data_IF_829226081550
#
_entry.id   IF_829226081550
#
_cell.length_a   1.000
_cell.length_b   1.000
_cell.length_c   1.000
_cell.angle_alpha   90.00
_cell.angle_beta   90.00
_cell.angle_gamma   90.00
#
_symmetry.space_group_name_H-M   'P 1'
#
loop_
_entity.id
_entity.type
_entity.pdbx_description
1 polymer ?
#
# COMPACT_ATOMS: atom_id res chain seq x y z
N UNK A 1 30.20 -23.27 -24.57
CA UNK A 1 29.75 -23.56 -23.37
C UNK A 1 29.14 -22.39 -22.62
N UNK A 2 27.92 -21.91 -22.23
CA UNK A 2 27.54 -20.83 -22.19
C UNK A 2 27.49 -20.86 -20.57
N UNK A 3 27.71 -20.18 -19.85
CA UNK A 3 27.30 -19.67 -18.41
C UNK A 3 26.90 -18.76 -18.27
N UNK A 4 25.43 -18.60 -18.14
CA UNK A 4 24.27 -17.40 -17.84
C UNK A 4 24.17 -17.86 -15.83
N UNK A 5 25.00 -16.51 -15.49
CA UNK A 5 24.72 -16.83 -14.02
C UNK A 5 23.46 -15.71 -14.22
N UNK A 6 22.54 -16.60 -13.54
CA UNK A 6 21.00 -15.49 -13.38
C UNK A 6 21.49 -15.04 -11.91
N UNK A 7 21.29 -13.51 -11.51
CA UNK A 7 20.86 -13.32 -10.30
C UNK A 7 20.06 -12.42 -9.99
N UNK A 8 19.13 -13.55 -8.78
CA UNK A 8 17.96 -12.69 -8.07
C UNK A 8 18.13 -11.62 -7.34
N UNK A 9 16.97 -10.81 -7.65
CA UNK A 9 16.93 -9.20 -6.91
C UNK A 9 16.06 -9.27 -5.57
N UNK A 10 16.10 -10.67 -4.84
CA UNK A 10 15.38 -10.52 -3.47
C UNK A 10 16.15 -10.91 -2.32
N UNK A 11 17.17 -9.65 -2.39
CA UNK A 11 18.28 -9.53 -0.79
C UNK A 11 19.03 -8.38 -1.06
N UNK A 12 18.15 -7.45 -0.86
CA UNK A 12 19.08 -6.16 -0.05
C UNK A 12 18.30 -5.58 1.05
N UNK A 13 19.10 -5.69 2.51
CA UNK A 13 18.65 -5.56 3.68
C UNK A 13 19.69 -4.42 3.20
N UNK A 14 18.83 -2.87 2.91
CA UNK A 14 19.92 -1.70 3.24
C UNK A 14 19.59 -1.21 4.72
N UNK A 15 20.40 -1.15 5.65
CA UNK A 15 20.60 -0.62 6.81
C UNK A 15 20.09 0.70 6.99
N UNK A 16 18.91 0.73 7.77
CA UNK A 16 18.16 2.12 8.07
C UNK A 16 19.24 2.69 8.68
N UNK A 17 19.79 4.43 8.39
CA UNK A 17 19.98 5.29 9.14
C UNK A 17 19.09 5.52 10.39
N UNK A 18 19.74 5.25 11.56
CA UNK A 18 18.81 5.41 13.11
C UNK A 18 18.52 7.14 12.78
N UNK A 19 16.83 7.57 12.80
CA UNK A 19 16.74 8.52 13.75
C UNK A 19 16.73 8.28 15.14
N UNK A 20 17.53 8.87 16.04
CA UNK A 20 17.28 8.60 17.44
C UNK A 20 16.23 9.49 17.85
N UNK A 21 15.62 8.45 18.52
CA UNK A 21 14.27 8.43 19.52
C UNK A 21 12.94 7.81 19.45
N UNK A 22 13.02 7.02 18.12
CA UNK A 22 11.17 6.54 18.39
C UNK A 22 11.36 5.26 18.83
N UNK A 23 10.36 4.36 19.74
CA UNK A 23 10.23 3.02 20.13
C UNK A 23 10.00 2.20 18.99
N UNK A 24 10.80 1.21 19.18
CA UNK A 24 10.22 -0.10 17.97
C UNK A 24 8.85 -0.59 18.31
N UNK A 25 7.94 -0.02 17.22
CA UNK A 25 7.00 -1.52 16.99
C UNK A 25 6.99 -1.63 15.43
N UNK A 26 7.20 -3.34 15.59
CA UNK A 26 6.85 -3.89 14.22
C UNK A 26 5.76 -3.15 13.53
N UNK A 27 5.36 -2.63 12.65
CA UNK A 27 4.37 -1.67 11.90
C UNK A 27 3.84 -3.07 10.54
N UNK A 28 4.27 -3.90 10.63
CA UNK A 28 4.02 -4.71 9.68
C UNK A 28 3.94 -5.93 10.50
N UNK A 29 2.31 -6.29 10.87
CA UNK A 29 2.19 -7.92 11.37
C UNK A 29 1.30 -8.26 10.62
N UNK A 30 2.02 -9.25 9.77
CA UNK A 30 0.55 -10.47 9.52
C UNK A 30 0.10 -10.99 10.31
N UNK A 31 -0.52 -10.68 11.41
CA UNK A 31 -1.23 -10.86 12.45
C UNK A 31 -2.76 -11.42 12.15
N UNK A 32 -2.71 -12.92 12.57
CA UNK A 32 -4.27 -13.10 12.56
C UNK A 32 -4.97 -12.73 13.81
N UNK A 33 -5.63 -11.76 13.63
CA UNK A 33 -6.82 -11.57 14.37
C UNK A 33 -8.18 -12.69 14.28
N UNK A 34 -8.20 -13.24 15.69
CA UNK A 34 -9.68 -13.93 15.83
C UNK A 34 -10.83 -12.90 15.43
N UNK A 35 -11.48 -13.61 14.75
CA UNK A 35 -12.99 -13.27 14.87
C UNK A 35 -13.51 -12.83 16.29
N UNK A 36 -13.64 -11.41 16.11
CA UNK A 36 -14.41 -10.95 17.61
C UNK A 36 -15.67 -10.51 16.76
N UNK A 37 -16.74 -11.30 17.24
CA UNK A 37 -17.96 -11.57 16.63
C UNK A 37 -18.40 -10.21 16.51
N UNK A 38 -19.89 -9.88 15.52
CA UNK A 38 -20.40 -8.97 15.17
C UNK A 38 -21.28 -8.66 16.14
N UNK A 39 -21.56 -7.91 16.48
CA UNK A 39 -23.10 -7.14 17.41
C UNK A 39 -24.18 -7.20 16.53
N UNK A 40 -25.18 -8.27 16.47
CA UNK A 40 -26.51 -8.16 15.91
C UNK A 40 -27.06 -6.90 16.07
N UNK A 41 -27.71 -6.58 15.41
CA UNK A 41 -28.68 -5.18 15.61
C UNK A 41 -30.21 -5.80 15.76
N UNK A 42 -30.59 -6.09 16.62
CA UNK A 42 -32.34 -6.13 16.79
C UNK A 42 -33.13 -5.06 17.21
N UNK A 43 -34.28 -4.69 16.25
CA UNK A 43 -34.71 -3.41 16.56
C UNK A 43 -36.16 -4.24 16.05
N UNK A 44 -36.91 -4.67 17.42
CA UNK A 44 -38.34 -5.03 17.07
C UNK A 44 -39.36 -3.95 17.11
N UNK A 45 -40.42 -3.91 16.14
CA UNK A 45 -41.72 -3.06 16.64
C UNK A 45 -42.86 -3.95 16.48
N UNK A 46 -43.50 -3.46 17.46
CA UNK A 46 -44.72 -3.93 17.93
C UNK A 46 -45.99 -3.82 17.02
N UNK A 47 -47.02 -5.07 16.96
CA UNK A 47 -48.01 -5.16 16.83
C UNK A 47 -49.01 -6.50 17.48
N UNK A 48 -49.95 -5.95 18.05
CA UNK A 48 -50.52 -6.81 19.36
C UNK A 48 -51.72 -8.08 18.39
N UNK A 49 -51.76 -8.60 19.41
CA UNK A 49 -52.87 -9.35 20.37
C UNK A 49 -53.77 -10.70 18.77
N UNK A 50 -53.99 -11.75 18.69
CA UNK A 50 -54.98 -12.57 20.07
C UNK A 50 -54.95 -13.86 20.10
N UNK A 51 -54.74 -14.37 21.12
CA UNK A 51 -54.85 -15.80 21.58
C UNK A 51 -56.22 -17.14 20.70
N UNK A 52 -56.12 -18.00 21.09
CA UNK A 52 -55.41 -19.02 22.76
C UNK A 52 -55.04 -20.38 22.37
N UNK A 53 -55.20 -21.07 23.39
CA UNK A 53 -54.35 -22.36 23.64
C UNK A 53 -53.47 -24.05 23.68
N UNK A 54 -52.52 -24.18 23.79
CA UNK A 54 -52.36 -25.62 24.03
C UNK A 54 -50.86 -26.00 24.49
N UNK A 55 -50.63 -26.03 26.02
CA UNK A 55 -49.45 -26.99 25.92
C UNK A 55 -49.64 -28.32 26.68
N UNK A 56 -48.43 -29.01 27.11
CA UNK A 56 -47.18 -29.17 26.39
C UNK A 56 -46.50 -30.90 26.29
N UNK A 57 -45.92 -30.87 25.10
CA UNK A 57 -45.42 -32.28 25.25
C UNK A 57 -43.31 -31.86 25.24
N UNK A 58 -43.10 -31.84 26.49
CA UNK A 58 -41.45 -31.92 26.62
C UNK A 58 -40.99 -33.08 26.27
N UNK A 59 -39.83 -32.95 25.49
CA UNK A 59 -39.01 -33.91 25.44
C UNK A 59 -37.29 -32.94 25.54
N UNK A 60 -36.89 -33.22 27.00
CA UNK A 60 -35.52 -32.63 27.65
C UNK A 60 -34.39 -33.85 26.70
N UNK A 61 -33.82 -33.12 25.95
CA UNK A 61 -32.61 -33.95 25.46
C UNK A 61 -31.19 -32.73 25.36
N UNK A 62 -31.04 -32.62 26.50
CA UNK A 62 -29.41 -31.55 26.60
C UNK A 62 -28.51 -33.03 25.98
N UNK A 63 -27.67 -32.64 25.19
CA UNK A 63 -26.59 -33.31 24.79
C UNK A 63 -26.16 -31.79 23.52
N UNK A 64 -25.26 -31.23 24.08
CA UNK A 64 -24.33 -30.14 23.08
C UNK A 64 -23.26 -31.36 23.18
N UNK A 65 -23.14 -31.74 21.58
CA UNK A 65 -21.74 -32.65 21.46
C UNK A 65 -21.05 -31.38 21.16
N UNK A 66 -19.98 -31.11 21.57
CA UNK A 66 -19.00 -29.99 21.62
C UNK A 66 -17.92 -31.18 20.38
N UNK A 67 -17.75 -31.68 19.38
CA UNK A 67 -17.23 -31.29 17.95
C UNK A 67 -16.53 -30.51 17.72
N UNK A 68 -14.84 -30.71 18.90
CA UNK A 68 -13.83 -29.83 18.60
C UNK A 68 -13.21 -30.46 17.59
N UNK A 69 -13.18 -30.26 16.40
CA UNK A 69 -12.81 -30.51 14.69
C UNK A 69 -11.17 -29.46 15.04
N UNK A 70 -10.39 -29.80 15.27
CA UNK A 70 -9.10 -28.99 15.03
C UNK A 70 -9.41 -28.66 13.45
N UNK A 71 -9.14 -27.03 13.35
CA UNK A 71 -9.09 -26.81 12.46
C UNK A 71 -7.47 -26.44 11.55
N UNK A 72 -7.28 -27.35 10.59
CA UNK A 72 -5.89 -27.59 10.52
C UNK A 72 -5.88 -26.18 9.46
N UNK A 73 -4.72 -24.65 9.87
CA UNK A 73 -4.42 -23.39 9.41
C UNK A 73 -4.17 -24.32 8.58
N UNK A 74 -4.41 -23.60 7.39
CA UNK A 74 -2.81 -24.22 6.31
C UNK A 74 -2.01 -22.72 6.34
N UNK A 75 -0.82 -23.73 6.91
CA UNK A 75 0.86 -22.89 7.06
C UNK A 75 1.28 -22.67 5.36
N UNK A 76 0.47 -20.97 5.52
CA UNK A 76 0.82 -20.19 4.32
C UNK A 76 2.27 -20.57 4.20
N UNK A 77 2.62 -20.82 2.31
CA UNK A 77 3.77 -21.57 1.99
C UNK A 77 4.61 -20.02 1.88
N UNK A 78 5.99 -20.01 2.45
CA UNK A 78 6.59 -18.85 2.31
C UNK A 78 6.66 -17.96 0.48
N UNK A 79 5.51 -18.34 0.21
CA UNK A 79 5.16 -17.63 -1.68
C UNK A 79 4.63 -16.47 -1.29
N UNK A 80 5.98 -15.56 -1.75
CA UNK A 80 5.73 -14.04 -2.56
C UNK A 80 4.04 -14.22 -3.37
N UNK A 81 3.27 -13.21 -2.79
CA UNK A 81 1.87 -12.63 -3.23
C UNK A 81 2.17 -12.26 -4.64
N UNK A 82 1.55 -12.72 -5.71
CA UNK A 82 1.28 -11.36 -6.87
C UNK A 82 0.33 -10.65 -6.68
N UNK A 83 0.04 -9.16 -7.31
CA UNK A 83 -0.25 -8.17 -6.82
C UNK A 83 -2.08 -7.87 -7.09
N UNK A 84 -2.59 -9.25 -7.66
CA UNK A 84 -3.69 -9.85 -7.65
C UNK A 84 -4.23 -10.37 -6.48
N UNK A 85 -3.43 -11.27 -5.84
CA UNK A 85 -3.79 -11.77 -4.98
C UNK A 85 -3.60 -10.98 -3.52
N UNK A 86 -2.67 -9.74 -3.47
CA UNK A 86 -2.41 -9.23 -2.68
C UNK A 86 -3.53 -8.39 -2.66
N UNK A 87 -4.53 -7.87 -4.07
CA UNK A 87 -5.51 -7.03 -3.90
C UNK A 87 -6.63 -8.09 -3.11
N UNK A 88 -6.79 -9.12 -2.80
CA UNK A 88 -7.85 -10.23 -3.05
C UNK A 88 -7.68 -10.56 -1.50
N UNK A 89 -6.45 -10.31 -0.75
CA UNK A 89 -6.68 -11.14 0.21
C UNK A 89 -7.09 -9.69 1.60
N UNK A 90 -7.72 -10.10 2.26
CA UNK A 90 -8.27 -8.90 3.32
C UNK A 90 -7.34 -9.35 4.31
N UNK A 91 -6.31 -10.67 4.73
CA UNK A 91 -5.30 -9.71 5.90
C UNK A 91 -4.05 -9.47 5.65
N UNK A 92 -4.14 -8.93 4.03
CA UNK A 92 -2.72 -8.20 3.76
C UNK A 92 -3.24 -6.91 4.17
N UNK A 93 -2.89 -6.08 4.86
CA UNK A 93 -3.55 -5.16 5.33
C UNK A 93 -2.10 -3.94 5.65
N UNK A 94 -2.70 -2.39 5.39
CA UNK A 94 -1.96 -1.30 5.52
C UNK A 94 -2.67 -0.48 6.53
N UNK A 95 -1.78 -0.06 7.44
CA UNK A 95 -1.97 1.59 8.36
C UNK A 95 -1.74 2.66 7.92
N UNK A 96 -2.56 3.20 6.78
CA UNK A 96 -2.33 4.43 6.70
C UNK A 96 -1.97 5.69 7.21
N UNK A 97 -2.53 6.05 8.55
CA UNK A 97 -2.14 6.83 9.27
C UNK A 97 -0.88 6.59 9.77
N UNK A 98 -0.19 5.30 10.28
CA UNK A 98 1.01 4.78 11.06
C UNK A 98 2.29 5.15 10.01
N UNK A 99 1.31 4.75 8.78
CA UNK A 99 2.67 5.23 7.52
C UNK A 99 2.44 6.73 7.11
N UNK A 100 2.02 7.51 7.63
CA UNK A 100 2.52 8.43 7.48
C UNK A 100 1.13 9.33 6.03
N UNK A 101 -0.07 8.96 6.08
CA UNK A 101 -0.39 8.85 4.87
C UNK A 101 -1.32 10.51 4.95
N UNK A 102 -1.17 11.38 3.78
CA UNK A 102 -2.32 12.37 3.08
C UNK A 102 -3.02 12.42 2.91
N UNK A 103 -4.22 13.00 2.59
CA UNK A 103 -4.28 13.90 4.00
C UNK A 103 -4.87 13.26 5.39
N UNK A 104 -3.91 13.37 6.07
CA UNK A 104 -4.76 13.17 7.18
C UNK A 104 -5.96 12.70 7.88
N UNK A 105 -6.99 13.44 7.97
CA UNK A 105 -8.15 13.43 7.92
C UNK A 105 -8.95 12.61 6.98
N UNK A 106 -8.32 12.09 5.83
CA UNK A 106 -8.81 11.22 5.04
C UNK A 106 -8.86 9.74 5.60
N UNK A 107 -8.09 9.70 6.46
CA UNK A 107 -7.74 8.24 7.32
C UNK A 107 -8.02 7.69 8.59
N UNK A 108 -8.50 6.59 9.11
CA UNK A 108 -8.68 6.46 10.15
C UNK A 108 -7.61 5.44 10.44
N UNK A 109 -7.97 5.69 12.25
CA UNK A 109 -6.86 4.99 12.41
C UNK A 109 -6.47 3.38 13.03
N UNK A 110 -7.98 2.94 11.95
CA UNK A 110 -7.72 1.40 11.69
C UNK A 110 -7.04 0.81 10.54
N UNK A 111 -6.75 -0.55 10.41
CA UNK A 111 -5.80 -0.86 9.49
C UNK A 111 -6.75 -1.33 8.30
N UNK A 112 -6.76 -1.08 6.90
CA UNK A 112 -7.28 -1.56 5.88
C UNK A 112 -6.81 -2.08 5.10
N UNK A 113 -7.59 -3.14 4.67
CA UNK A 113 -7.32 -4.32 3.15
C UNK A 113 -6.33 -3.52 2.08
N UNK A 114 -5.46 -4.30 1.67
CA UNK A 114 -4.44 -3.17 0.54
C UNK A 114 -5.45 -3.00 -0.59
N UNK A 115 -6.07 -3.97 -1.03
CA UNK A 115 -7.18 -4.28 -2.41
C UNK A 115 -8.09 -2.96 -2.21
N UNK A 116 -8.58 -2.49 -0.52
CA UNK A 116 -9.74 -1.68 -0.60
C UNK A 116 -9.03 -0.20 -0.68
N UNK A 117 -7.33 -0.08 -0.50
CA UNK A 117 -7.25 1.16 -0.59
C UNK A 117 -6.70 1.40 -2.04
N UNK A 118 -6.43 0.51 -2.73
CA UNK A 118 -5.80 0.29 -4.56
C UNK A 118 -7.34 1.03 -4.80
N UNK A 119 -8.29 0.24 -4.42
CA UNK A 119 -9.62 0.56 -5.42
C UNK A 119 -10.08 1.85 -4.91
N UNK A 120 -10.21 2.11 -3.32
CA UNK A 120 -10.59 3.52 -3.09
C UNK A 120 -9.69 4.97 -2.63
N UNK A 121 -8.55 4.76 -2.97
CA UNK A 121 -7.60 5.80 -2.96
C UNK A 121 -6.38 5.89 -4.15
N UNK A 122 -6.12 5.09 -4.56
CA UNK A 122 -4.91 4.73 -5.79
C UNK A 122 -5.46 4.68 -7.55
N UNK A 123 -6.61 3.83 -7.69
CA UNK A 123 -7.51 3.88 -9.09
C UNK A 123 -8.46 5.24 -8.86
N UNK A 124 -8.95 5.64 -7.42
CA UNK A 124 -10.06 6.42 -7.62
C UNK A 124 -9.72 7.55 -8.50
N UNK A 125 -10.46 8.15 -9.33
CA UNK A 125 -10.80 9.57 -9.97
C UNK A 125 -9.91 10.66 -9.12
N UNK A 126 -9.21 11.46 -9.89
CA UNK A 126 -7.89 12.28 -9.19
C UNK A 126 -9.28 13.68 -8.61
N UNK A 127 -9.22 14.07 -7.53
CA UNK A 127 -10.28 14.95 -6.67
C UNK A 127 -9.28 15.75 -5.83
N UNK A 128 -9.85 16.56 -5.29
CA UNK A 128 -8.92 17.55 -4.19
C UNK A 128 -8.68 16.67 -2.96
N UNK A 129 -9.06 15.60 -2.28
CA UNK A 129 -8.11 14.77 -1.69
C UNK A 129 -7.73 13.45 -2.09
N UNK A 130 -7.68 13.32 -3.26
CA UNK A 130 -7.18 11.98 -3.73
C UNK A 130 -5.91 12.49 -5.48
N UNK A 131 -5.88 13.57 -5.38
CA UNK A 131 -4.75 14.10 -6.60
C UNK A 131 -3.20 12.76 -6.73
N UNK A 132 -3.01 13.51 -8.02
CA UNK A 132 -1.39 12.57 -7.97
C UNK A 132 -0.36 13.01 -7.00
N UNK A 133 -0.04 14.09 -6.67
CA UNK A 133 1.27 13.90 -5.78
C UNK A 133 0.60 13.23 -4.25
N UNK A 134 -0.71 13.67 -3.77
CA UNK A 134 -1.05 12.83 -2.73
C UNK A 134 -0.91 11.31 -3.13
N UNK A 135 -1.51 10.82 -4.09
CA UNK A 135 -0.88 9.52 -4.55
C UNK A 135 0.38 8.52 -4.70
N UNK A 136 0.98 9.68 -5.31
CA UNK A 136 2.80 9.53 -4.89
C UNK A 136 3.44 9.20 -3.87
N UNK A 137 3.48 10.11 -3.12
CA UNK A 137 3.61 10.57 -1.47
C UNK A 137 3.19 9.71 -0.63
N UNK A 138 1.69 8.75 -0.31
CA UNK A 138 1.86 8.23 0.53
C UNK A 138 2.29 6.73 -0.28
N UNK A 139 2.59 6.28 -1.52
CA UNK A 139 3.12 5.51 -2.05
C UNK A 139 4.61 5.41 -1.63
N UNK A 140 5.37 6.41 -1.50
CA UNK A 140 6.50 6.71 -1.17
C UNK A 140 6.70 6.41 0.66
N UNK A 141 5.89 6.74 1.50
CA UNK A 141 5.30 7.01 2.75
C UNK A 141 5.29 5.09 3.31
N UNK A 142 4.40 4.96 2.42
CA UNK A 142 4.64 3.06 2.54
C UNK A 142 5.23 2.29 2.47
N UNK A 143 6.11 2.44 1.57
CA UNK A 143 7.24 1.55 1.02
C UNK A 143 8.83 2.31 1.68
N UNK A 144 8.71 3.47 2.34
CA UNK A 144 9.51 3.66 3.84
C UNK A 144 8.80 2.87 5.20
N UNK A 145 8.00 2.85 5.22
CA UNK A 145 7.55 2.31 6.61
C UNK A 145 7.60 0.85 6.44
N UNK A 146 7.25 0.19 4.92
CA UNK A 146 7.50 -0.98 5.27
C UNK A 146 8.00 -1.13 3.99
N UNK A 147 9.48 -1.55 3.69
CA UNK A 147 9.83 -2.01 2.43
C UNK A 147 9.38 -2.87 1.54
N UNK A 148 8.69 -3.76 1.83
CA UNK A 148 8.23 -5.03 1.37
C UNK A 148 7.43 -5.05 0.50
N UNK A 149 6.52 -3.63 0.14
CA UNK A 149 5.43 -3.15 -0.68
C UNK A 149 5.76 -2.65 -1.59
N UNK A 150 7.12 -2.56 -2.02
CA UNK A 150 7.98 -1.81 -3.52
C UNK A 150 7.53 -2.57 -4.42
N UNK A 151 6.84 -3.82 -4.21
CA UNK A 151 7.11 -5.24 -5.32
C UNK A 151 5.28 -4.60 -5.67
N UNK A 152 4.37 -4.29 -5.04
CA UNK A 152 3.05 -4.19 -4.90
C UNK A 152 3.21 -2.44 -5.46
N UNK A 153 3.91 -1.39 -5.10
CA UNK A 153 3.72 0.11 -5.04
C UNK A 153 4.45 0.25 -6.26
N UNK A 154 5.53 -0.02 -6.72
CA UNK A 154 6.43 0.24 -7.49
C UNK A 154 6.96 1.86 -7.24
N UNK A 155 7.16 2.22 -5.90
CA UNK A 155 7.89 3.74 -5.73
C UNK A 155 8.54 3.35 -4.16
N UNK A 156 10.02 4.03 -3.83
CA UNK A 156 10.77 4.06 -2.46
C UNK A 156 11.62 5.05 -2.90
N UNK A 157 11.58 6.33 -1.96
CA UNK A 157 12.93 6.79 -1.41
C UNK A 157 14.04 6.21 -1.37
N UNK A 158 14.90 7.12 -2.43
CA UNK A 158 16.69 6.26 -2.54
C UNK A 158 17.21 7.37 -1.97
N UNK A 159 17.36 8.79 -1.85
CA UNK A 159 17.91 9.71 -1.07
C UNK A 159 16.48 10.29 0.05
N UNK A 160 16.84 11.35 0.47
CA UNK A 160 15.92 12.26 0.83
C UNK A 160 15.12 13.15 0.02
N UNK A 161 15.56 13.39 -1.17
CA UNK A 161 15.19 14.24 -2.61
C UNK A 161 15.14 13.40 -3.72
N UNK A 162 15.39 12.09 -3.87
CA UNK A 162 15.34 11.54 -4.86
C UNK A 162 14.86 10.00 -4.28
N UNK A 163 13.85 9.61 -5.47
CA UNK A 163 12.91 8.21 -5.30
C UNK A 163 13.14 7.67 -7.05
N UNK A 164 12.71 6.38 -6.61
CA UNK A 164 12.60 5.55 -7.68
C UNK A 164 11.38 5.06 -8.27
N UNK A 165 11.08 4.95 -9.41
CA UNK A 165 9.59 4.38 -9.93
C UNK A 165 9.87 3.05 -10.94
N UNK A 166 9.35 1.77 -10.45
CA UNK A 166 9.43 0.94 -11.52
C UNK A 166 7.94 1.53 -12.02
N UNK A 167 8.01 1.55 -13.25
CA UNK A 167 6.94 2.14 -14.41
C UNK A 167 5.63 1.08 -14.24
N UNK A 168 6.40 -0.18 -14.52
CA UNK A 168 5.22 -1.18 -14.41
C UNK A 168 3.97 -1.23 -13.22
N UNK A 169 4.88 -1.73 -12.14
CA UNK A 169 4.32 -1.96 -11.28
C UNK A 169 3.58 -0.56 -10.92
N UNK A 170 4.15 0.72 -10.91
CA UNK A 170 3.30 1.69 -10.70
C UNK A 170 2.23 1.87 -11.23
N UNK A 171 2.00 1.64 -12.75
CA UNK A 171 0.95 2.00 -13.46
C UNK A 171 -0.22 0.67 -13.11
N UNK A 172 0.19 -0.47 -12.50
CA UNK A 172 -0.24 -1.43 -12.32
C UNK A 172 -1.46 -1.23 -10.20
N UNK A 173 -0.72 -0.29 -10.08
CA UNK A 173 -1.35 0.26 -8.92
C UNK A 173 -2.33 0.89 -9.26
N UNK A 174 -1.77 2.12 -9.78
CA UNK A 174 -2.81 3.47 -10.35
C UNK A 174 -3.80 3.06 -11.25
N UNK A 175 -3.93 1.54 -11.81
CA UNK A 175 -4.93 1.35 -13.23
C UNK A 175 -4.34 2.03 -14.39
N UNK A 176 -3.42 2.49 -14.54
CA UNK A 176 -3.35 3.14 -16.32
C UNK A 176 -2.45 2.07 -16.82
N UNK A 177 -2.98 2.26 -18.35
CA UNK A 177 -2.61 1.19 -19.28
C UNK A 177 -1.52 2.21 -20.00
N UNK A 178 -1.84 3.41 -20.18
CA UNK A 178 -1.03 4.26 -21.20
C UNK A 178 0.06 4.53 -20.16
N UNK A 179 1.28 3.44 -19.91
CA UNK A 179 2.13 4.48 -19.00
C UNK A 179 3.23 5.77 -19.38
N UNK A 180 3.90 5.13 -20.44
CA UNK A 180 4.65 6.34 -21.07
C UNK A 180 3.79 7.84 -21.22
N UNK A 181 2.29 7.57 -21.93
CA UNK A 181 2.45 8.83 -22.24
C UNK A 181 1.22 9.37 -20.78
N UNK A 182 1.35 8.48 -19.75
CA UNK A 182 0.26 9.17 -19.04
C UNK A 182 1.26 10.06 -17.24
N UNK A 183 2.35 9.44 -17.55
CA UNK A 183 3.33 9.64 -16.71
C UNK A 183 4.60 10.84 -17.13
N UNK A 184 5.58 10.30 -18.18
CA UNK A 184 6.28 10.69 -18.26
C UNK A 184 6.48 11.42 -19.87
N UNK A 185 5.27 11.74 -20.55
CA UNK A 185 5.12 12.63 -21.53
C UNK A 185 5.01 14.08 -21.13
N UNK A 186 5.10 15.42 -21.83
CA UNK A 186 5.50 16.95 -21.19
C UNK A 186 4.35 16.95 -20.56
N UNK A 187 3.17 16.49 -20.73
CA UNK A 187 1.60 16.27 -20.46
C UNK A 187 1.38 15.29 -19.21
N UNK A 188 2.03 14.56 -19.03
CA UNK A 188 2.22 13.45 -18.20
C UNK A 188 2.60 13.88 -16.91
N UNK A 189 1.96 12.79 -15.91
CA UNK A 189 1.92 13.22 -14.33
C UNK A 189 3.17 13.95 -13.69
N UNK A 190 4.37 13.23 -14.12
CA UNK A 190 5.78 13.43 -13.20
C UNK A 190 6.04 15.20 -14.02
N UNK A 191 6.24 15.46 -15.40
CA UNK A 191 6.94 16.57 -15.78
C UNK A 191 5.11 18.05 -15.39
N UNK A 192 4.32 17.32 -15.75
CA UNK A 192 3.25 18.26 -15.21
C UNK A 192 3.01 18.54 -13.87
N UNK A 193 3.75 17.87 -13.35
CA UNK A 193 3.76 18.60 -11.98
C UNK A 193 4.96 19.17 -11.08
N UNK A 194 6.24 19.16 -12.24
CA UNK A 194 7.44 19.40 -11.80
C UNK A 194 8.87 18.89 -11.52
N UNK A 195 8.18 17.10 -11.38
CA UNK A 195 9.31 16.17 -11.71
C UNK A 195 9.92 16.15 -12.72
N UNK A 196 11.44 15.85 -12.24
CA UNK A 196 11.94 15.69 -13.64
C UNK A 196 13.10 14.16 -13.09
N UNK A 197 13.32 13.59 -14.55
CA UNK A 197 13.92 12.42 -14.53
C UNK A 197 15.52 12.50 -14.63
N UNK A 198 16.20 11.72 -13.67
CA UNK A 198 17.85 12.20 -13.84
C UNK A 198 17.86 11.36 -15.11
N UNK A 199 19.22 12.19 -15.26
CA UNK A 199 19.82 11.64 -16.35
C UNK A 199 20.99 10.29 -16.40
N UNK A 200 20.91 9.04 -16.68
CA UNK A 200 21.31 7.81 -16.77
C UNK A 200 22.70 7.69 -15.91
N UNK A 201 23.45 8.38 -15.87
CA UNK A 201 24.78 8.98 -15.47
C UNK A 201 24.95 8.78 -14.40
N UNK A 202 23.63 9.83 -13.71
CA UNK A 202 23.60 10.51 -12.66
C UNK A 202 22.64 9.71 -11.46
N UNK A 203 21.97 9.05 -12.27
CA UNK A 203 21.00 7.78 -11.51
C UNK A 203 21.92 6.72 -10.98
N UNK A 204 22.46 6.12 -12.01
CA UNK A 204 23.54 4.65 -11.78
C UNK A 204 24.51 5.46 -11.23
N UNK A 205 24.86 6.66 -10.61
CA UNK A 205 25.93 6.66 -9.69
C UNK A 205 24.98 6.92 -8.10
N UNK A 206 24.07 7.58 -8.14
CA UNK A 206 23.31 7.19 -7.11
C UNK A 206 22.68 5.86 -6.71
N UNK A 207 22.30 4.95 -7.49
CA UNK A 207 22.46 3.49 -7.51
C UNK A 207 23.41 2.80 -6.95
N UNK A 208 24.54 3.45 -7.38
CA UNK A 208 25.43 2.68 -6.77
C UNK A 208 26.15 2.94 -5.18
N UNK A 209 26.14 4.34 -5.38
CA UNK A 209 26.34 4.46 -3.92
C UNK A 209 25.26 4.07 -2.84
N UNK A 210 24.10 4.12 -3.25
CA UNK A 210 22.91 3.65 -2.73
C UNK A 210 22.76 2.22 -2.32
N UNK A 211 23.86 0.76 -3.42
CA UNK A 211 23.93 -0.47 -2.70
C UNK A 211 22.95 -0.80 -3.36
N UNK A 212 22.36 -0.37 -4.58
CA UNK A 212 21.34 -0.94 -5.99
C UNK A 212 21.91 -1.81 -6.55
N UNK A 213 23.04 -1.45 -6.63
CA UNK A 213 24.26 -1.70 -7.76
C UNK A 213 23.21 -1.01 -9.75
N UNK A 214 23.32 -1.95 -10.51
CA UNK A 214 23.04 -1.67 -11.81
C UNK A 214 21.19 -2.24 -12.09
N UNK A 215 20.52 -1.47 -13.05
CA UNK A 215 19.17 -1.00 -12.44
C UNK A 215 18.93 -1.33 -14.29
N UNK A 216 17.92 -1.61 -14.74
CA UNK A 216 17.15 -1.90 -16.12
C UNK A 216 16.38 -0.10 -16.28
N UNK A 217 17.17 0.65 -17.20
CA UNK A 217 16.59 2.12 -17.51
C UNK A 217 15.50 1.79 -18.30
N UNK A 218 14.71 0.94 -18.48
CA UNK A 218 13.71 0.72 -19.66
C UNK A 218 12.43 0.66 -18.08
N UNK A 219 12.83 0.11 -17.31
CA UNK A 219 11.26 0.29 -16.62
C UNK A 219 11.59 1.22 -14.87
N UNK A 220 12.73 1.14 -14.48
CA UNK A 220 12.67 2.13 -13.13
C UNK A 220 13.80 3.23 -13.80
N UNK A 221 12.89 3.97 -13.59
CA UNK A 221 13.09 5.88 -13.12
C UNK A 221 13.48 6.27 -12.02
N UNK A 222 14.42 7.66 -11.58
CA UNK A 222 15.14 8.08 -10.80
C UNK A 222 14.50 9.57 -11.00
N UNK A 223 13.62 9.81 -10.12
CA UNK A 223 12.86 11.22 -10.40
C UNK A 223 13.25 11.86 -9.17
N UNK A 224 13.27 13.39 -9.04
CA UNK A 224 13.32 14.38 -8.57
C UNK A 224 12.40 15.45 -8.45
N UNK A 225 11.70 16.03 -7.55
CA UNK A 225 11.28 17.71 -8.20
C UNK A 225 12.37 18.34 -8.29
N UNK A 226 11.77 19.48 -9.25
CA UNK A 226 12.91 20.28 -9.60
C UNK A 226 12.95 21.42 -8.65
N UNK A 227 11.99 21.51 -7.83
CA UNK A 227 12.47 22.47 -6.37
C UNK A 227 12.42 22.39 -5.61
N UNK A 228 13.03 20.59 -5.16
CA UNK A 228 13.12 20.49 -3.60
C UNK A 228 12.07 20.34 -3.04
N UNK A 229 11.01 21.00 -3.40
CA UNK A 229 9.90 20.80 -2.36
C UNK A 229 8.99 19.65 -1.72
N UNK A 230 9.31 18.81 -3.07
CA UNK A 230 8.93 17.18 -3.05
C UNK A 230 10.20 16.37 -2.29
N UNK A 231 10.26 16.07 -0.95
CA UNK A 231 11.22 14.97 0.05
C UNK A 231 10.53 14.28 0.93
N UNK A 232 11.04 13.31 1.33
CA UNK A 232 10.45 12.85 2.50
C UNK A 232 10.24 13.34 3.51
N UNK A 233 10.52 14.37 3.92
CA UNK A 233 9.54 15.32 4.88
C UNK A 233 8.76 16.34 4.54
N UNK A 234 8.21 16.26 3.32
CA UNK A 234 7.21 17.37 3.07
C UNK A 234 5.94 17.31 3.77
N UNK A 235 5.50 18.14 4.26
CA UNK A 235 4.16 18.60 4.88
C UNK A 235 2.88 18.03 4.06
N UNK A 236 1.39 18.11 4.24
CA UNK A 236 0.90 18.05 3.61
C UNK A 236 0.17 19.41 2.83
N UNK A 237 0.34 20.61 3.25
CA UNK A 237 1.13 21.97 2.50
C UNK A 237 1.66 21.56 1.45
N UNK A 238 3.34 21.43 1.74
CA UNK A 238 3.66 21.52 0.68
C UNK A 238 3.54 20.63 -0.85
N UNK A 239 3.23 19.39 -0.10
CA UNK A 239 2.48 18.45 -1.02
C UNK A 239 1.04 18.89 -2.09
N UNK A 240 0.24 19.63 -1.03
CA UNK A 240 -0.87 20.11 -1.44
C UNK A 240 -0.63 21.34 -2.40
N UNK A 241 0.59 22.30 -2.77
CA UNK A 241 0.58 23.40 -3.57
C UNK A 241 1.78 22.70 -4.67
N UNK A 242 2.11 21.71 -4.73
CA UNK A 242 1.95 20.96 -6.07
C UNK A 242 0.86 20.77 -7.10
N UNK A 243 0.98 22.09 -7.61
CA UNK A 243 0.15 22.75 -8.75
C UNK A 243 0.52 21.88 -10.40
N UNK A 244 -0.37 21.78 -11.09
CA UNK A 244 0.05 21.42 -12.26
C UNK A 244 0.92 22.81 -13.09
N UNK A 245 2.13 22.52 -13.62
CA UNK A 245 2.24 23.62 -14.15
C UNK A 245 2.31 23.68 -15.54
N UNK A 246 1.42 24.65 -15.94
CA UNK A 246 1.46 24.45 -17.86
C UNK A 246 3.09 24.50 -18.58
N UNK A 247 2.91 23.68 -18.85
CA UNK A 247 4.56 22.97 -20.19
C UNK A 247 4.52 24.46 -21.09
#
# INVERSE_FOLDING_TARGET
MQNQTNFSLSTILVTPMEPSGVPDQRICITRRVRRVTAPSFSNQVQISEVTPPVEPLQLTSNRSLSLSTPMLVPIRSNRELTFEEACSDPNFTVAPLHAGFIPRNAWGNQPIAFGLLVATFFRKRNSMHCKFPFKLYNSLRLTLTCPAFFKYIGTRWITETVFIVDKIIFAKLLGVRSIDGSFFHQQGNFPSHGFEELQFIQAQKIAREQGIGDFDPTNIRFLRHASGRFNINSTEADIFQLKWTKA
#
